data_IF_015608659558
#
_entry.id   IF_015608659558
#
_cell.length_a   1.000
_cell.length_b   1.000
_cell.length_c   1.000
_cell.angle_alpha   90.00
_cell.angle_beta   90.00
_cell.angle_gamma   90.00
#
_symmetry.space_group_name_H-M   'P 1'
#
loop_
_entity.id
_entity.type
_entity.pdbx_description
1 polymer ?
#
# COMPACT_ATOMS: atom_id res chain seq x y z
N UNK A 1 -12.41 -17.08 14.32
CA UNK A 1 -13.29 -17.96 12.80
C UNK A 1 -13.72 -16.46 12.51
N UNK A 2 -13.37 -15.83 11.36
CA UNK A 2 -13.18 -14.87 10.57
C UNK A 2 -15.02 -14.34 10.35
N UNK A 3 -15.26 -12.98 10.66
CA UNK A 3 -16.11 -11.92 10.76
C UNK A 3 -15.84 -10.68 10.72
N UNK A 4 -15.05 -9.96 9.23
CA UNK A 4 -15.68 -9.81 8.21
C UNK A 4 -16.71 -8.57 8.48
N UNK A 5 -15.82 -7.26 9.36
CA UNK A 5 -16.93 -6.16 9.43
C UNK A 5 -16.13 -4.84 8.74
N UNK A 6 -16.02 -4.78 7.56
CA UNK A 6 -15.65 -3.39 6.97
C UNK A 6 -16.48 -2.94 5.56
N UNK A 7 -18.23 -2.91 6.26
CA UNK A 7 -19.02 -2.49 5.13
C UNK A 7 -18.98 -1.16 4.61
N UNK A 8 -18.37 -0.56 4.67
CA UNK A 8 -17.69 0.92 3.25
C UNK A 8 -17.09 1.08 2.68
N UNK A 9 -16.19 0.15 2.14
CA UNK A 9 -15.06 0.67 1.10
C UNK A 9 -15.67 1.44 -0.11
N UNK A 10 -17.13 1.13 -0.73
CA UNK A 10 -17.59 1.74 -1.87
C UNK A 10 -18.16 2.57 -2.13
N UNK A 11 -17.52 4.01 -1.29
CA UNK A 11 -18.33 5.44 -1.38
C UNK A 11 -17.34 6.27 -1.19
N UNK A 12 -16.03 6.63 -2.27
CA UNK A 12 -15.18 7.53 -2.11
C UNK A 12 -14.99 6.96 -3.76
N UNK A 13 -15.70 7.23 -4.77
CA UNK A 13 -15.02 7.44 -6.14
C UNK A 13 -14.37 8.65 -6.57
N UNK A 14 -13.54 9.00 -5.67
CA UNK A 14 -12.58 10.26 -5.97
C UNK A 14 -11.02 9.51 -5.33
N UNK A 15 -10.73 8.23 -5.16
CA UNK A 15 -9.64 7.94 -4.65
C UNK A 15 -9.29 6.70 -4.77
N UNK A 16 -8.58 6.20 -5.36
CA UNK A 16 -8.27 4.59 -5.97
C UNK A 16 -6.89 4.55 -5.54
N UNK A 17 -7.19 3.25 -4.72
CA UNK A 17 -5.85 3.27 -4.17
C UNK A 17 -5.75 1.24 -4.61
N UNK A 18 -5.06 1.22 -4.85
CA UNK A 18 -4.60 -0.58 -5.27
C UNK A 18 -3.52 -0.81 -4.49
N UNK A 19 -3.48 -1.69 -4.10
CA UNK A 19 -2.48 -2.86 -3.68
C UNK A 19 -2.06 -3.78 -3.86
N UNK A 20 -0.79 -3.88 -4.32
CA UNK A 20 -0.43 -5.58 -4.38
C UNK A 20 0.86 -6.01 -3.59
N UNK A 21 0.72 -7.00 -3.10
CA UNK A 21 1.61 -8.10 -2.29
C UNK A 21 2.01 -9.41 -2.58
N UNK A 22 3.44 -9.59 -2.32
CA UNK A 22 4.04 -10.92 -2.21
C UNK A 22 4.82 -11.48 -1.68
N UNK A 23 4.81 -12.29 -0.75
CA UNK A 23 5.79 -13.33 -0.11
C UNK A 23 6.28 -14.14 -0.57
N UNK A 24 8.12 -14.34 -0.68
CA UNK A 24 9.05 -14.91 -1.19
C UNK A 24 9.94 -15.35 -0.11
N UNK A 25 9.34 -16.59 0.58
CA UNK A 25 10.43 -16.64 1.67
C UNK A 25 9.69 -15.83 3.02
N UNK A 26 11.32 -15.32 3.23
CA UNK A 26 11.61 -14.24 4.36
C UNK A 26 11.58 -13.28 3.96
N UNK A 27 11.25 -12.65 2.35
CA UNK A 27 11.02 -11.20 1.89
C UNK A 27 9.62 -11.36 2.06
N UNK A 28 9.10 -10.59 2.18
CA UNK A 28 7.91 -9.41 1.45
C UNK A 28 8.08 -8.35 0.94
N UNK A 29 7.29 -8.55 -0.27
CA UNK A 29 7.23 -7.05 -0.81
C UNK A 29 6.00 -6.82 -0.80
N UNK A 30 5.56 -5.39 -0.68
CA UNK A 30 4.60 -4.53 -0.71
C UNK A 30 4.73 -3.68 -1.71
N UNK A 31 3.49 -3.20 -2.70
CA UNK A 31 3.49 -1.91 -3.52
C UNK A 31 1.98 -1.35 -3.78
N UNK A 32 2.07 -0.02 -2.95
CA UNK A 32 0.69 0.61 -2.97
C UNK A 32 0.93 1.93 -4.14
N UNK A 33 -0.34 2.26 -4.74
CA UNK A 33 -0.27 3.08 -5.84
C UNK A 33 -1.91 3.94 -5.10
N UNK A 34 -1.50 5.20 -4.79
CA UNK A 34 -3.06 6.08 -4.87
C UNK A 34 -3.15 7.26 -5.70
N UNK A 35 -4.06 7.60 -6.20
CA UNK A 35 -4.57 8.56 -6.86
C UNK A 35 -5.90 9.19 -6.47
N UNK A 36 -5.40 10.62 -6.75
CA UNK A 36 -6.74 11.16 -5.66
C UNK A 36 -8.11 11.75 -6.77
N UNK A 37 -7.59 10.86 -8.14
CA UNK A 37 -8.58 11.19 -9.30
C UNK A 37 -9.33 13.00 -9.86
N UNK A 38 -8.74 14.00 -9.22
CA UNK A 38 -8.99 15.03 -9.04
C UNK A 38 -8.88 15.55 -10.22
N UNK A 39 -9.80 16.18 -11.47
CA UNK A 39 -9.47 16.70 -12.43
C UNK A 39 -8.55 17.69 -12.40
N UNK A 40 -8.87 18.35 -11.92
CA UNK A 40 -7.88 20.08 -11.37
C UNK A 40 -6.61 19.77 -10.83
N UNK A 41 -6.50 18.42 -10.28
CA UNK A 41 -4.91 18.66 -9.35
C UNK A 41 -5.08 17.45 -8.69
N UNK A 42 -4.20 16.67 -9.55
CA UNK A 42 -4.16 15.56 -9.41
C UNK A 42 -3.39 14.94 -9.00
N UNK A 43 -3.42 14.77 -7.64
CA UNK A 43 -2.06 14.23 -6.64
C UNK A 43 -2.39 12.96 -6.63
N UNK A 44 -1.17 11.96 -6.74
CA UNK A 44 -1.06 10.53 -7.24
C UNK A 44 -0.25 10.14 -6.13
N UNK A 45 0.30 9.11 -5.86
CA UNK A 45 1.82 8.32 -4.57
C UNK A 45 1.62 6.94 -4.91
N UNK A 46 3.27 6.43 -5.18
CA UNK A 46 3.27 5.25 -4.84
C UNK A 46 4.17 5.04 -3.95
N UNK A 47 3.96 3.68 -3.42
CA UNK A 47 4.56 3.28 -1.95
C UNK A 47 5.11 2.03 -2.23
N UNK A 48 6.53 1.68 -1.97
CA UNK A 48 7.36 0.46 -2.45
C UNK A 48 7.83 0.21 -0.77
N UNK A 49 6.85 -1.15 -0.36
CA UNK A 49 7.61 -1.31 0.28
C UNK A 49 8.18 -3.21 0.87
N UNK A 50 9.33 -3.01 1.57
CA UNK A 50 10.40 -4.43 1.03
C UNK A 50 10.52 -5.04 2.53
N UNK A 51 9.94 -6.24 3.55
CA UNK A 51 10.08 -6.62 4.41
C UNK A 51 10.81 -7.51 4.71
N UNK A 52 11.85 -8.51 5.52
CA UNK A 52 12.49 -9.38 5.26
C UNK A 52 12.67 -9.74 7.07
N UNK A 53 12.49 -11.06 7.32
CA UNK A 53 12.44 -12.03 8.58
C UNK A 53 13.75 -12.26 8.96
N UNK A 54 14.32 -11.40 10.11
CA UNK A 54 15.02 -12.21 10.55
C UNK A 54 15.18 -13.29 11.89
N UNK A 55 15.82 -14.23 11.99
CA UNK A 55 15.63 -15.50 12.78
C UNK A 55 15.50 -14.53 14.53
N UNK A 56 16.19 -14.05 14.68
CA UNK A 56 16.33 -13.83 15.89
C UNK A 56 15.03 -12.19 16.37
N UNK A 57 13.84 -12.60 15.68
CA UNK A 57 12.57 -11.67 15.76
C UNK A 57 12.60 -10.48 15.54
N UNK A 58 13.78 -10.06 14.81
CA UNK A 58 13.96 -8.77 14.24
C UNK A 58 13.04 -8.76 12.84
N UNK A 59 12.73 -7.32 12.28
CA UNK A 59 12.39 -7.43 10.84
C UNK A 59 12.90 -6.32 9.86
N UNK A 60 13.75 -6.83 9.01
CA UNK A 60 14.77 -5.14 8.32
C UNK A 60 12.81 -4.64 7.36
N UNK A 61 12.89 -3.59 7.55
CA UNK A 61 11.77 -2.95 6.95
C UNK A 61 12.75 -1.46 5.57
N UNK A 62 12.62 -1.88 4.73
CA UNK A 62 12.59 -0.61 4.09
C UNK A 62 11.72 -0.16 2.88
N UNK A 63 10.83 0.86 3.72
CA UNK A 63 10.10 1.77 2.90
C UNK A 63 10.57 3.10 1.76
N UNK A 64 9.96 2.80 0.58
CA UNK A 64 9.84 4.40 -0.29
C UNK A 64 8.75 4.85 -0.84
N UNK A 65 8.48 6.03 -0.32
CA UNK A 65 7.35 6.72 -0.84
C UNK A 65 7.48 7.38 -1.68
N UNK A 66 6.84 8.10 -2.91
CA UNK A 66 7.00 9.09 -3.52
C UNK A 66 5.72 9.31 -3.91
N UNK A 67 5.29 10.77 -3.75
CA UNK A 67 4.25 11.61 -4.01
C UNK A 67 4.53 12.73 -4.81
N UNK A 68 4.03 12.66 -6.18
CA UNK A 68 3.52 13.45 -7.25
C UNK A 68 1.71 14.72 -6.78
N UNK A 69 2.50 15.54 -6.73
CA UNK A 69 1.24 16.37 -6.56
C UNK A 69 1.35 18.24 -6.67
N UNK A 70 1.65 18.37 -8.03
CA UNK A 70 1.50 20.35 -7.89
C UNK A 70 0.12 19.91 -8.74
#
# INVERSE_FOLDING_TARGET
>A
MVGDDNPDITNYLGHMELGVGTQLGKFNFFTAVRNNLKRNDNKGSVELNISYALPEGYDILIQYFNGYGD
#
